data_IF_893233412121
#
_entry.id   IF_893233412121
#
_cell.length_a   1.000
_cell.length_b   1.000
_cell.length_c   1.000
_cell.angle_alpha   90.00
_cell.angle_beta   90.00
_cell.angle_gamma   90.00
#
_symmetry.space_group_name_H-M   'P 1'
#
loop_
_entity.id
_entity.type
_entity.pdbx_description
1 polymer ?
#
# COMPACT_ATOMS: atom_id res chain seq x y z
N UNK A 1 17.16 32.70 19.57
CA UNK A 1 15.75 31.42 19.19
C UNK A 1 16.10 30.78 18.18
N UNK A 2 16.27 29.81 18.08
CA UNK A 2 16.40 29.06 16.74
C UNK A 2 14.86 28.48 16.69
N UNK A 3 14.50 28.95 15.32
CA UNK A 3 13.23 28.37 15.02
C UNK A 3 13.47 28.53 13.58
N UNK A 4 13.91 26.95 13.37
CA UNK A 4 14.32 26.16 12.53
C UNK A 4 13.70 26.55 10.93
N UNK A 5 14.54 26.69 9.77
CA UNK A 5 14.58 27.43 8.59
C UNK A 5 13.58 26.39 7.58
N UNK A 6 13.23 27.54 7.29
CA UNK A 6 12.24 27.61 6.04
C UNK A 6 12.47 26.59 5.26
N UNK A 7 13.80 25.55 5.11
CA UNK A 7 13.97 24.87 4.03
C UNK A 7 14.15 23.36 4.56
N UNK A 8 13.57 23.02 5.89
CA UNK A 8 14.11 21.59 6.39
C UNK A 8 12.82 20.70 5.29
N UNK A 9 12.05 21.48 4.30
CA UNK A 9 10.77 20.77 3.58
C UNK A 9 11.87 19.87 2.43
N UNK A 10 12.95 20.90 1.66
CA UNK A 10 13.42 20.09 0.33
C UNK A 10 14.46 18.65 1.48
N UNK A 11 14.95 18.78 2.59
CA UNK A 11 16.02 17.82 3.26
C UNK A 11 15.14 16.09 3.70
N UNK A 12 13.27 16.09 3.21
CA UNK A 12 13.12 15.14 3.05
C UNK A 12 12.81 14.47 1.49
N UNK A 13 14.00 13.36 1.32
CA UNK A 13 13.81 12.56 -0.08
C UNK A 13 13.10 12.15 0.01
N UNK A 14 11.58 12.70 -0.93
CA UNK A 14 10.49 11.82 -1.34
C UNK A 14 10.86 10.88 -2.04
N UNK A 15 11.90 10.88 -2.92
CA UNK A 15 12.61 10.12 -3.82
C UNK A 15 11.09 10.18 -5.11
N UNK A 16 11.10 8.77 -5.54
CA UNK A 16 9.37 8.49 -5.93
C UNK A 16 8.34 9.01 -5.69
N UNK A 17 8.10 9.08 -4.45
CA UNK A 17 7.02 9.89 -3.57
C UNK A 17 6.34 11.23 -3.54
N UNK A 18 7.32 12.28 -4.39
CA UNK A 18 7.47 13.58 -4.54
C UNK A 18 5.94 13.84 -5.32
N UNK A 19 5.05 12.74 -5.98
CA UNK A 19 3.91 12.85 -6.66
C UNK A 19 2.59 12.62 -5.48
N UNK A 20 2.93 12.10 -4.26
CA UNK A 20 2.08 12.08 -2.92
C UNK A 20 2.46 13.05 -2.24
N UNK A 21 4.01 13.26 -2.09
CA UNK A 21 4.32 14.29 -0.97
C UNK A 21 3.46 15.89 -1.22
N UNK A 22 3.48 16.01 -1.92
CA UNK A 22 3.03 17.38 -2.88
C UNK A 22 1.72 18.01 -2.43
N UNK A 23 0.44 17.03 -2.91
CA UNK A 23 -0.60 17.07 -2.62
C UNK A 23 -1.27 16.77 -0.73
N UNK A 24 -0.27 15.86 -0.22
CA UNK A 24 -0.23 15.94 1.01
C UNK A 24 -0.04 16.98 1.95
N UNK A 25 1.19 17.62 1.55
CA UNK A 25 1.74 19.02 1.80
C UNK A 25 0.40 19.89 1.65
N UNK A 26 0.04 20.38 0.17
CA UNK A 26 -0.92 21.43 0.51
C UNK A 26 -2.23 21.24 1.11
N UNK A 27 -2.68 20.23 1.32
CA UNK A 27 -3.55 19.76 2.19
C UNK A 27 -3.16 19.67 3.77
N UNK A 28 -2.04 19.71 4.18
CA UNK A 28 -1.83 19.98 5.35
C UNK A 28 -1.81 21.76 5.66
N UNK A 29 -1.24 22.32 4.91
CA UNK A 29 -1.01 23.67 5.22
C UNK A 29 -1.97 24.40 4.96
N UNK A 30 -3.04 23.69 4.05
CA UNK A 30 -4.61 24.67 4.25
C UNK A 30 -5.67 24.16 5.27
N UNK A 31 -5.58 23.04 5.82
CA UNK A 31 -5.75 22.75 7.01
C UNK A 31 -5.00 23.60 8.25
N UNK A 32 -3.86 23.50 8.38
CA UNK A 32 -3.31 23.99 9.27
C UNK A 32 -3.77 25.94 9.42
N UNK A 33 -3.55 26.61 8.26
CA UNK A 33 -4.75 27.72 8.28
C UNK A 33 -5.44 27.47 8.36
N UNK A 34 -6.49 27.00 8.89
CA UNK A 34 -7.95 27.09 8.93
C UNK A 34 -7.98 26.48 10.78
N UNK A 35 -7.26 25.71 11.25
CA UNK A 35 -7.28 25.45 12.09
C UNK A 35 -6.64 25.87 13.51
N UNK A 36 -5.19 26.53 13.07
CA UNK A 36 -4.32 27.06 13.83
C UNK A 36 -3.52 26.09 15.08
N UNK A 37 -3.98 24.92 15.29
CA UNK A 37 -3.59 24.09 16.19
C UNK A 37 -2.53 22.88 15.36
N UNK A 38 -1.64 22.82 15.27
CA UNK A 38 -0.83 21.43 14.66
C UNK A 38 -1.42 19.70 15.41
N UNK A 39 -1.88 19.72 16.79
CA UNK A 39 -2.24 18.45 16.54
C UNK A 39 -3.29 18.46 16.05
N UNK A 40 -4.54 19.42 15.48
CA UNK A 40 -5.82 18.87 15.07
C UNK A 40 -5.46 19.31 13.47
N UNK A 41 -4.61 19.98 13.11
CA UNK A 41 -4.42 19.72 11.62
C UNK A 41 -3.91 18.21 10.93
N UNK A 42 -3.18 17.76 11.73
CA UNK A 42 -2.30 16.37 11.92
C UNK A 42 -3.83 15.42 11.80
N UNK A 43 -4.92 15.58 12.81
CA UNK A 43 -5.50 14.19 12.90
C UNK A 43 -6.53 14.40 12.03
N UNK A 44 -7.04 16.23 11.48
CA UNK A 44 -7.70 16.16 10.63
C UNK A 44 -7.00 16.11 9.22
N UNK A 45 -5.86 15.44 8.66
CA UNK A 45 -4.94 15.29 7.34
C UNK A 45 -5.49 14.21 7.62
N UNK A 46 -5.52 13.46 8.73
CA UNK A 46 -5.48 11.70 8.49
C UNK A 46 -6.98 11.24 7.93
N UNK A 47 -7.82 11.91 9.12
CA UNK A 47 -9.18 11.78 8.39
C UNK A 47 -9.49 11.60 6.91
N UNK A 48 -9.15 12.73 6.58
CA UNK A 48 -9.07 13.47 5.46
C UNK A 48 -8.46 11.93 4.29
N UNK A 49 -7.40 11.68 4.21
CA UNK A 49 -6.19 10.88 4.18
C UNK A 49 -7.13 9.37 3.85
N UNK A 50 -7.69 9.24 4.92
CA UNK A 50 -8.24 7.60 5.36
C UNK A 50 -9.67 7.97 4.51
N UNK A 51 -10.41 8.96 4.58
CA UNK A 51 -12.06 9.26 3.26
C UNK A 51 -11.53 8.98 1.94
N UNK A 52 -10.37 9.33 1.57
CA UNK A 52 -10.24 9.27 0.11
C UNK A 52 -9.67 7.64 -0.02
N UNK A 53 -8.55 7.44 0.92
CA UNK A 53 -8.40 5.95 0.67
C UNK A 53 -9.45 4.77 0.92
N UNK A 54 -10.90 5.20 1.47
CA UNK A 54 -11.91 4.01 2.04
C UNK A 54 -11.86 3.11 0.80
N UNK A 55 -12.23 4.04 -0.49
CA UNK A 55 -13.00 3.17 -1.37
C UNK A 55 -11.77 2.06 -2.55
N UNK A 56 -10.77 2.86 -2.11
CA UNK A 56 -9.43 1.99 -2.37
C UNK A 56 -9.37 0.91 -1.44
N UNK A 57 -9.50 0.69 0.16
CA UNK A 57 -9.35 -0.22 0.80
C UNK A 57 -10.90 -1.05 0.63
N UNK A 58 -11.94 -0.58 0.39
CA UNK A 58 -13.29 -1.52 0.01
C UNK A 58 -12.87 -2.23 -1.01
N UNK A 59 -11.96 -1.94 -2.65
CA UNK A 59 -11.75 -2.38 -3.34
C UNK A 59 -10.79 -3.43 -3.21
N UNK A 60 -9.64 -3.21 -2.40
CA UNK A 60 -8.67 -4.36 -1.94
C UNK A 60 -9.56 -5.13 -1.06
N UNK A 61 -10.30 -5.20 -0.27
CA UNK A 61 -11.30 -6.18 0.63
C UNK A 61 -11.99 -7.07 -0.18
N UNK A 62 -12.42 -6.63 -1.29
CA UNK A 62 -13.57 -7.08 -2.49
C UNK A 62 -12.43 -8.21 -2.99
N UNK A 63 -11.16 -7.58 -3.29
CA UNK A 63 -10.17 -8.82 -4.27
C UNK A 63 -9.76 -9.81 -3.03
N UNK A 64 -9.47 -9.51 -1.94
CA UNK A 64 -9.37 -10.53 -0.93
C UNK A 64 -10.10 -11.96 -1.04
N UNK A 65 -11.85 -11.31 -0.58
CA UNK A 65 -12.97 -12.02 -0.74
C UNK A 65 -12.97 -13.13 -1.42
N UNK A 66 -13.04 -12.71 -3.15
CA UNK A 66 -12.80 -13.61 -3.72
C UNK A 66 -11.54 -14.23 -4.63
N UNK A 67 -10.49 -14.14 -3.51
CA UNK A 67 -8.92 -14.99 -3.33
C UNK A 67 -9.59 -15.76 -3.12
N UNK A 68 -10.10 -15.52 -1.63
CA UNK A 68 -10.73 -16.84 -0.17
C UNK A 68 -11.81 -17.84 -1.33
N UNK A 69 -12.54 -17.59 -1.91
CA UNK A 69 -13.49 -18.21 -2.44
C UNK A 69 -12.93 -18.87 -3.93
N UNK A 70 -11.61 -18.71 -4.60
CA UNK A 70 -11.16 -19.37 -5.49
C UNK A 70 -9.72 -20.36 -4.78
N UNK A 71 -9.44 -19.84 -3.56
CA UNK A 71 -8.52 -20.71 -2.46
C UNK A 71 -8.84 -22.19 -2.84
N UNK A 72 -10.17 -23.27 -2.40
CA UNK A 72 -10.58 -24.14 -2.54
C UNK A 72 -10.77 -24.63 -3.76
N UNK A 73 -11.06 -24.06 -5.20
CA UNK A 73 -10.99 -24.77 -6.40
C UNK A 73 -9.80 -24.33 -6.95
N UNK A 74 -8.91 -23.29 -6.71
CA UNK A 74 -7.26 -23.95 -6.24
C UNK A 74 -6.58 -24.70 -6.39
N UNK A 75 -7.25 -25.24 -5.04
CA UNK A 75 -6.43 -26.37 -4.43
C UNK A 75 -7.29 -27.98 -4.99
N UNK A 76 -8.36 -28.25 -5.70
CA UNK A 76 -9.44 -28.97 -5.98
C UNK A 76 -8.41 -29.34 -7.57
N UNK A 77 -7.79 -27.96 -8.03
CA UNK A 77 -7.35 -28.22 -9.73
C UNK A 77 -5.93 -28.70 -9.36
N UNK A 78 -5.39 -28.11 -8.34
CA UNK A 78 -3.69 -28.36 -8.13
C UNK A 78 -3.84 -30.08 -7.38
N UNK A 79 -4.62 -30.73 -6.45
CA UNK A 79 -4.94 -32.23 -6.78
C UNK A 79 -4.74 -32.48 -7.93
N UNK A 80 -5.81 -32.40 -8.58
CA UNK A 80 -5.91 -32.82 -10.54
C UNK A 80 -4.93 -32.75 -10.99
N UNK A 81 -4.02 -31.77 -10.93
CA UNK A 81 -3.27 -31.57 -12.41
C UNK A 81 -1.70 -31.50 -11.26
N UNK A 82 -1.52 -31.45 -10.02
CA UNK A 82 -0.15 -31.74 -9.34
C UNK A 82 0.39 -33.02 -9.65
N UNK A 83 -0.33 -34.17 -9.85
CA UNK A 83 -0.04 -35.42 -9.89
C UNK A 83 1.03 -35.35 -10.92
N UNK A 84 0.32 -34.82 -12.50
CA UNK A 84 0.99 -34.64 -13.61
C UNK A 84 2.12 -33.92 -13.90
N UNK A 85 2.32 -32.83 -13.15
CA UNK A 85 3.56 -32.24 -12.59
C UNK A 85 4.45 -32.41 -12.36
N UNK A 86 4.45 -33.80 -10.72
CA UNK A 86 5.67 -34.14 -10.56
C UNK A 86 6.24 -35.16 -11.04
N UNK A 87 5.62 -35.42 -11.97
CA UNK A 87 6.01 -36.63 -13.39
C UNK A 87 7.17 -36.14 -14.21
N UNK A 88 7.13 -34.80 -14.29
CA UNK A 88 8.14 -34.26 -15.34
C UNK A 88 9.15 -33.77 -14.83
N UNK A 89 9.87 -34.27 -13.57
CA UNK A 89 11.16 -34.21 -12.84
C UNK A 89 11.79 -34.89 -13.75
N UNK A 90 12.65 -34.56 -14.83
CA UNK A 90 13.91 -35.51 -15.42
C UNK A 90 14.50 -36.26 -14.08
N UNK A 91 14.36 -36.97 -13.96
CA UNK A 91 14.97 -37.86 -12.70
C UNK A 91 16.67 -37.76 -13.15
N UNK A 92 16.87 -37.46 -12.45
CA UNK A 92 18.66 -36.84 -12.76
C UNK A 92 19.42 -38.10 -11.99
N UNK A 93 19.34 -39.43 -13.09
CA UNK A 93 20.00 -40.52 -12.11
C UNK A 93 21.15 -40.46 -13.33
N UNK A 94 21.53 -39.91 -13.93
CA UNK A 94 23.14 -39.63 -14.69
C UNK A 94 23.92 -38.92 -13.80
N UNK A 95 24.31 -38.81 -12.70
CA UNK A 95 25.55 -38.73 -11.86
C UNK A 95 25.92 -40.04 -11.38
N UNK A 96 26.42 -40.98 -12.27
CA UNK A 96 27.73 -41.86 -11.70
C UNK A 96 28.93 -41.27 -12.04
#
# INVERSE_FOLDING_TARGET
MATVANNLDLTVDYGWAWFIAKPLFWLLTFIQGIVSNWGLAIICVTIVVKAILYPLTKAQYTSMAKMRILQPKMQEMRERFGDDRQRNEPRNDETL
#
